data_IF_051628900556
#
_entry.id   IF_051628900556
#
_cell.length_a   1.000
_cell.length_b   1.000
_cell.length_c   1.000
_cell.angle_alpha   90.00
_cell.angle_beta   90.00
_cell.angle_gamma   90.00
#
_symmetry.space_group_name_H-M   'P 1'
#
loop_
_entity.id
_entity.type
_entity.pdbx_description
1 polymer ?
#
# COMPACT_ATOMS: atom_id res chain seq x y z
N UNK A 1 25.37 -37.34 -45.09
CA UNK A 1 24.38 -37.70 -44.30
C UNK A 1 24.48 -37.14 -43.10
N UNK A 2 24.37 -35.58 -43.43
CA UNK A 2 24.64 -34.43 -41.82
C UNK A 2 23.24 -34.61 -41.32
N UNK A 3 22.75 -34.94 -39.68
CA UNK A 3 22.00 -35.06 -38.70
C UNK A 3 22.03 -33.53 -38.28
N UNK A 4 21.51 -32.87 -38.50
CA UNK A 4 21.02 -31.23 -37.72
C UNK A 4 20.55 -31.92 -36.66
N UNK A 5 21.39 -31.49 -35.50
CA UNK A 5 20.92 -31.71 -34.13
C UNK A 5 19.87 -30.55 -33.76
N UNK A 6 18.82 -29.77 -33.59
CA UNK A 6 18.02 -29.40 -33.43
C UNK A 6 18.35 -29.32 -31.59
N UNK A 7 18.89 -28.62 -31.08
CA UNK A 7 18.81 -28.27 -29.26
C UNK A 7 17.89 -27.34 -29.16
N UNK A 8 15.95 -28.40 -28.51
CA UNK A 8 15.29 -27.67 -28.11
C UNK A 8 15.63 -26.89 -26.77
N UNK A 9 15.49 -25.82 -26.74
CA UNK A 9 15.72 -25.15 -25.44
C UNK A 9 14.68 -24.80 -25.20
N UNK A 10 14.35 -25.72 -23.93
CA UNK A 10 12.65 -25.07 -22.93
C UNK A 10 13.39 -24.45 -22.10
N UNK A 11 13.09 -22.81 -22.45
CA UNK A 11 12.66 -22.04 -21.46
C UNK A 11 11.99 -22.36 -20.56
N UNK A 12 12.66 -22.88 -19.45
CA UNK A 12 11.12 -23.18 -18.02
C UNK A 12 11.45 -21.39 -17.96
N UNK A 13 10.02 -21.12 -17.96
CA UNK A 13 9.33 -20.34 -16.97
C UNK A 13 9.11 -20.84 -15.79
N UNK A 14 9.94 -20.43 -15.15
CA UNK A 14 9.69 -20.82 -13.75
C UNK A 14 8.72 -19.63 -13.57
N UNK A 15 6.94 -19.63 -13.52
CA UNK A 15 6.75 -19.34 -12.62
C UNK A 15 6.98 -19.17 -11.35
N UNK A 16 7.35 -17.85 -10.51
CA UNK A 16 7.67 -17.49 -9.01
C UNK A 16 6.88 -17.62 -8.86
N UNK A 17 6.46 -18.58 -8.10
CA UNK A 17 4.79 -18.63 -7.17
C UNK A 17 5.63 -18.25 -5.97
N UNK A 18 5.16 -16.66 -5.32
CA UNK A 18 5.71 -16.30 -4.72
C UNK A 18 5.08 -16.39 -3.15
N UNK A 19 5.64 -17.62 -2.86
CA UNK A 19 4.93 -18.37 -1.25
C UNK A 19 4.56 -16.81 -0.12
N UNK A 20 3.28 -17.18 0.09
CA UNK A 20 2.78 -16.35 1.20
C UNK A 20 3.90 -16.78 2.41
N UNK A 21 4.35 -15.91 3.05
CA UNK A 21 4.68 -16.89 4.93
C UNK A 21 4.29 -15.55 5.83
N UNK A 22 3.84 -16.27 6.81
CA UNK A 22 3.61 -15.64 7.80
C UNK A 22 4.76 -14.81 8.59
N UNK A 23 4.45 -13.61 9.06
CA UNK A 23 5.36 -12.82 9.84
C UNK A 23 5.07 -12.99 11.20
N UNK A 24 5.58 -13.81 12.09
CA UNK A 24 5.43 -13.66 13.70
C UNK A 24 6.27 -12.71 14.17
N UNK A 25 5.93 -11.66 15.63
CA UNK A 25 6.58 -11.17 15.94
C UNK A 25 7.44 -12.09 17.23
N UNK A 26 8.51 -11.37 18.20
CA UNK A 26 9.31 -12.63 19.08
C UNK A 26 7.90 -13.32 20.12
N UNK A 27 6.82 -12.36 19.92
CA UNK A 27 5.77 -12.78 20.92
C UNK A 27 5.17 -13.97 20.41
N UNK A 28 5.20 -14.20 19.28
CA UNK A 28 4.57 -15.28 18.25
C UNK A 28 3.15 -14.31 17.70
N UNK A 29 2.72 -13.34 18.03
CA UNK A 29 2.10 -12.22 17.69
C UNK A 29 2.09 -12.30 16.16
N UNK A 30 0.69 -12.59 15.41
CA UNK A 30 0.65 -12.61 13.81
C UNK A 30 1.18 -10.73 13.93
N UNK A 31 2.41 -10.28 12.98
CA UNK A 31 2.43 -9.21 12.43
C UNK A 31 1.45 -9.07 11.06
N UNK A 32 1.79 -9.86 10.16
CA UNK A 32 0.86 -9.74 9.23
C UNK A 32 1.69 -10.71 7.88
N UNK A 33 1.00 -11.04 7.02
CA UNK A 33 1.57 -12.40 5.67
C UNK A 33 2.69 -11.20 4.58
N UNK A 34 3.64 -12.16 4.60
CA UNK A 34 4.76 -11.84 3.29
C UNK A 34 4.48 -12.33 2.15
N UNK A 35 4.78 -11.91 1.28
CA UNK A 35 5.14 -12.03 -0.23
C UNK A 35 6.23 -11.73 -0.92
N UNK A 36 7.62 -12.12 -1.18
CA UNK A 36 8.29 -11.47 -1.28
C UNK A 36 9.20 -12.27 -2.63
N UNK A 37 9.69 -11.34 -3.02
CA UNK A 37 10.22 -11.17 -4.67
C UNK A 37 11.73 -11.25 -4.31
N UNK A 38 12.19 -9.97 -3.52
CA UNK A 38 13.74 -10.13 -3.77
C UNK A 38 13.99 -9.62 -2.23
N UNK A 39 14.97 -10.01 -1.57
CA UNK A 39 15.50 -9.47 0.01
C UNK A 39 15.67 -8.21 -0.02
N UNK A 40 16.44 -7.43 -0.84
CA UNK A 40 16.46 -5.69 -1.10
C UNK A 40 14.99 -4.91 -1.56
N UNK A 41 13.77 -5.48 -2.34
CA UNK A 41 13.12 -4.76 -2.61
C UNK A 41 12.40 -3.87 -1.82
N UNK A 42 11.87 -2.85 -1.95
CA UNK A 42 11.13 -2.01 -1.16
C UNK A 42 10.10 -2.94 -0.37
N UNK A 43 9.37 -2.27 0.60
CA UNK A 43 8.05 -3.60 1.41
C UNK A 43 7.07 -2.28 1.17
N UNK A 44 5.99 -3.10 0.57
CA UNK A 44 4.76 -2.32 0.27
C UNK A 44 3.62 -3.00 1.39
N UNK A 45 3.64 -2.08 2.58
CA UNK A 45 2.40 -2.58 3.23
C UNK A 45 1.08 -2.82 2.99
N UNK A 46 0.50 -3.16 2.83
CA UNK A 46 -1.13 -3.54 2.55
C UNK A 46 -2.16 -3.62 3.53
N UNK A 47 -2.40 -2.08 3.87
CA UNK A 47 -3.24 -2.16 5.39
C UNK A 47 -4.76 -2.53 4.87
N UNK A 48 -5.57 -3.60 5.46
CA UNK A 48 -6.79 -3.85 4.98
C UNK A 48 -7.99 -2.72 5.40
N UNK A 49 -8.85 -2.98 4.57
CA UNK A 49 -10.19 -2.16 5.72
C UNK A 49 -11.26 -3.09 5.80
N UNK A 50 -12.52 -2.42 6.36
CA UNK A 50 -13.27 -3.04 6.91
C UNK A 50 -14.38 -3.90 5.59
N UNK A 51 -13.91 -3.12 4.31
CA UNK A 51 -15.21 -3.68 3.22
C UNK A 51 -14.36 -4.81 2.42
N UNK A 52 -12.80 -5.18 2.73
CA UNK A 52 -12.15 -5.82 1.76
C UNK A 52 -12.14 -7.39 1.99
N UNK A 53 -12.04 -8.20 1.14
CA UNK A 53 -11.80 -9.68 1.31
C UNK A 53 -10.76 -9.91 1.25
N UNK A 54 -10.01 -11.20 2.45
CA UNK A 54 -8.69 -11.33 2.19
C UNK A 54 -8.28 -12.08 1.02
N UNK A 55 -8.95 -12.50 -0.03
CA UNK A 55 -8.42 -12.88 -1.29
C UNK A 55 -8.45 -11.42 -2.01
N UNK A 56 -9.52 -10.47 -2.00
CA UNK A 56 -8.84 -8.99 -2.97
C UNK A 56 -7.63 -8.59 -2.44
N UNK A 57 -7.29 -8.92 -0.60
CA UNK A 57 -5.95 -8.07 -0.65
C UNK A 57 -4.81 -8.97 -0.87
N UNK A 58 -5.07 -10.51 -1.15
CA UNK A 58 -3.88 -11.30 -2.00
C UNK A 58 -3.94 -10.67 -3.48
N UNK A 59 -4.93 -10.97 -3.58
CA UNK A 59 -5.03 -10.05 -5.75
C UNK A 59 -4.06 -9.12 -5.46
N UNK A 60 -4.63 -8.21 -4.39
CA UNK A 60 -3.59 -6.45 -4.82
C UNK A 60 -2.13 -6.47 -4.54
N UNK A 61 -2.23 -7.42 -3.29
CA UNK A 61 -0.69 -8.13 -2.77
C UNK A 61 0.09 -8.68 -4.59
N UNK A 62 -0.07 -9.28 -5.07
CA UNK A 62 0.04 -10.22 -6.26
C UNK A 62 0.14 -8.75 -7.30
N UNK A 63 -0.24 -8.02 -7.39
CA UNK A 63 -0.26 -6.77 -8.53
C UNK A 63 0.78 -6.06 -8.07
N UNK A 64 0.91 -5.42 -6.62
CA UNK A 64 2.22 -4.96 -6.02
C UNK A 64 3.29 -5.85 -6.04
N UNK A 65 3.51 -6.41 -6.15
CA UNK A 65 4.64 -7.44 -6.07
C UNK A 65 5.30 -7.75 -7.62
N UNK A 66 4.38 -7.81 -8.31
CA UNK A 66 4.41 -8.43 -9.94
C UNK A 66 4.87 -6.94 -10.33
N UNK A 67 4.98 -5.31 -9.54
CA UNK A 67 5.91 -4.11 -9.88
C UNK A 67 7.62 -4.15 -8.95
N UNK A 68 7.64 -5.59 -8.34
CA UNK A 68 8.74 -6.14 -7.86
C UNK A 68 9.06 -5.48 -6.68
N UNK A 69 7.62 -4.89 -5.82
CA UNK A 69 8.07 -4.71 -4.31
C UNK A 69 7.65 -5.81 -3.44
N UNK A 70 8.28 -6.36 -2.88
CA UNK A 70 7.90 -7.27 -1.05
C UNK A 70 6.80 -6.79 -1.14
N UNK A 71 5.93 -7.67 -0.34
CA UNK A 71 4.77 -7.09 0.28
C UNK A 71 4.47 -7.62 1.51
N UNK A 72 3.88 -7.00 2.45
CA UNK A 72 3.44 -7.16 3.37
C UNK A 72 1.68 -7.08 3.87
N UNK A 73 1.17 -8.11 3.99
CA UNK A 73 -0.39 -8.09 4.06
C UNK A 73 -1.07 -7.82 5.48
N UNK A 74 -1.42 -7.10 6.31
CA UNK A 74 -1.74 -6.94 7.33
C UNK A 74 -2.94 -7.37 7.65
N UNK A 75 -3.04 -8.06 9.10
CA UNK A 75 -4.50 -9.07 9.12
C UNK A 75 -5.57 -8.36 9.35
N UNK A 76 -6.92 -8.93 8.42
CA UNK A 76 -8.00 -8.09 8.73
C UNK A 76 -8.28 -8.32 10.33
N UNK A 77 -7.86 -7.48 10.94
CA UNK A 77 -8.74 -7.26 12.51
C UNK A 77 -8.79 -6.32 13.20
N UNK A 78 -9.12 -6.02 14.55
CA UNK A 78 -9.46 -4.84 15.16
C UNK A 78 -7.44 -4.11 15.16
N UNK A 79 -7.24 -3.00 15.05
CA UNK A 79 -8.59 -2.00 14.74
C UNK A 79 -8.59 -1.72 13.51
N UNK A 80 -7.76 -2.16 12.13
CA UNK A 80 -8.42 -1.95 10.99
C UNK A 80 -9.86 -2.00 10.58
N UNK A 81 -10.53 -3.14 10.47
CA UNK A 81 -11.96 -3.70 10.06
C UNK A 81 -12.76 -2.89 11.21
N UNK A 82 -12.48 -2.35 12.52
CA UNK A 82 -13.57 -1.54 13.40
C UNK A 82 -13.69 0.29 12.75
N UNK A 83 -15.15 0.55 12.39
CA UNK A 83 -15.14 1.22 12.26
C UNK A 83 -15.02 2.49 13.45
N UNK A 84 -15.31 2.03 14.79
CA UNK A 84 -14.91 2.63 15.40
C UNK A 84 -13.56 2.98 16.13
N UNK A 85 -12.96 2.28 15.65
CA UNK A 85 -10.97 2.37 16.48
C UNK A 85 -10.48 4.10 15.99
N UNK A 86 -10.10 4.30 16.97
CA UNK A 86 -9.20 5.63 17.05
C UNK A 86 -8.55 5.68 16.21
N UNK A 87 -7.75 6.27 15.76
CA UNK A 87 -6.77 7.02 15.00
C UNK A 87 -5.60 7.06 15.84
N UNK A 88 -5.39 6.57 17.34
CA UNK A 88 -4.25 6.53 17.99
C UNK A 88 -3.81 5.07 17.72
N UNK A 89 -4.85 4.37 17.85
CA UNK A 89 -4.60 2.56 18.10
C UNK A 89 -4.29 2.21 16.79
N UNK A 90 -4.63 2.83 15.17
CA UNK A 90 -4.27 2.59 14.07
C UNK A 90 -2.97 2.79 14.08
N UNK A 91 -2.55 4.01 14.69
CA UNK A 91 -1.20 4.85 14.13
C UNK A 91 -0.26 3.83 15.48
N UNK A 92 -0.81 3.38 16.64
CA UNK A 92 0.16 2.60 17.63
C UNK A 92 0.70 1.24 16.84
N UNK A 93 -0.86 0.60 16.25
CA UNK A 93 -0.64 -0.97 15.84
C UNK A 93 -0.15 -0.80 14.47
N UNK A 94 0.36 0.43 13.54
CA UNK A 94 0.80 0.37 12.26
C UNK A 94 2.26 0.68 13.21
N UNK A 95 2.54 1.23 13.72
CA UNK A 95 3.81 1.94 14.36
C UNK A 95 4.74 0.08 14.94
N UNK A 96 3.81 -0.65 15.45
CA UNK A 96 4.64 -1.76 15.99
C UNK A 96 4.86 -3.16 15.19
N UNK A 97 3.68 -3.07 13.71
CA UNK A 97 3.92 -3.81 12.92
C UNK A 97 5.57 -3.11 11.92
N UNK A 98 5.55 -2.15 11.80
CA UNK A 98 6.66 -1.35 11.57
C UNK A 98 7.51 -1.55 12.32
N UNK A 99 7.78 -1.56 13.38
CA UNK A 99 9.21 -1.86 14.53
C UNK A 99 9.38 -3.66 14.14
N UNK A 100 8.20 -4.46 14.00
CA UNK A 100 8.79 -5.88 13.98
C UNK A 100 9.14 -6.06 12.34
N UNK A 101 8.55 -5.43 11.33
CA UNK A 101 9.34 -5.53 9.84
C UNK A 101 10.38 -5.34 9.77
N UNK A 102 10.84 -3.96 10.27
CA UNK A 102 12.37 -3.63 10.73
C UNK A 102 13.33 -4.35 11.22
N UNK A 103 13.18 -5.59 11.69
CA UNK A 103 13.79 -6.21 12.64
C UNK A 103 14.59 -7.23 11.43
N UNK A 104 13.99 -7.06 10.57
CA UNK A 104 13.93 -8.22 9.03
C UNK A 104 14.20 -7.72 7.86
N UNK A 105 14.51 -6.31 7.75
CA UNK A 105 14.88 -5.34 6.40
C UNK A 105 14.89 -4.36 6.84
N UNK A 106 16.22 -3.65 6.31
CA UNK A 106 16.56 -2.16 6.18
C UNK A 106 15.75 -1.63 5.09
N UNK A 107 15.36 -2.13 4.29
CA UNK A 107 14.65 -1.91 2.43
C UNK A 107 13.76 -0.99 2.77
N UNK A 108 13.55 0.34 1.68
CA UNK A 108 12.73 1.14 1.93
C UNK A 108 10.75 0.53 2.29
N UNK A 109 9.96 1.40 3.12
CA UNK A 109 8.77 0.52 3.46
C UNK A 109 7.53 1.78 3.08
N UNK A 110 6.43 1.29 2.27
CA UNK A 110 5.61 2.15 1.72
C UNK A 110 4.38 1.41 1.66
N UNK A 111 3.41 2.36 2.09
CA UNK A 111 1.77 2.44 2.08
C UNK A 111 1.43 1.94 1.49
N UNK A 112 0.34 0.96 0.84
CA UNK A 112 -1.01 1.02 0.62
C UNK A 112 -2.27 1.11 0.88
N UNK A 113 -3.05 1.98 1.42
CA UNK A 113 -3.93 2.19 2.42
C UNK A 113 -5.41 2.75 1.83
N UNK A 114 -6.69 2.24 2.36
CA UNK A 114 -7.89 2.98 2.23
C UNK A 114 -8.76 3.30 2.68
N UNK A 115 -9.79 4.40 2.76
CA UNK A 115 -10.46 5.34 3.45
C UNK A 115 -10.00 5.95 4.65
N UNK A 116 -10.28 5.81 6.09
CA UNK A 116 -10.09 5.94 6.93
C UNK A 116 -8.02 5.14 7.45
N UNK A 117 -8.27 3.98 7.23
CA UNK A 117 -7.00 3.78 7.00
C UNK A 117 -5.84 4.33 6.36
N UNK A 118 -6.12 4.95 5.45
CA UNK A 118 -5.15 5.77 4.00
C UNK A 118 -5.28 7.00 5.25
N UNK A 119 -6.00 7.90 6.13
CA UNK A 119 -5.43 8.85 6.73
C UNK A 119 -4.62 8.82 8.13
N UNK A 120 -4.96 7.34 8.67
CA UNK A 120 -4.37 7.04 9.80
C UNK A 120 -2.77 6.31 9.40
N UNK A 121 -2.27 5.85 8.01
CA UNK A 121 -1.22 5.75 7.20
C UNK A 121 -0.80 7.08 6.73
N UNK A 122 -0.88 7.58 6.35
CA UNK A 122 -0.80 9.43 6.14
C UNK A 122 -0.05 9.78 7.36
N UNK A 123 -0.89 9.97 8.47
CA UNK A 123 -0.99 10.34 10.28
C UNK A 123 0.50 10.21 10.86
N UNK A 124 0.75 8.40 10.12
CA UNK A 124 1.75 7.53 11.26
C UNK A 124 2.87 7.83 10.28
N UNK A 125 3.01 8.41 8.60
CA UNK A 125 4.21 8.32 7.94
C UNK A 125 4.47 10.02 8.73
N UNK A 126 3.88 10.57 9.25
CA UNK A 126 4.54 12.06 10.20
C UNK A 126 5.15 11.85 11.19
N UNK A 127 4.99 10.62 11.56
CA UNK A 127 5.62 9.92 13.29
C UNK A 127 7.01 8.76 13.00
N UNK A 128 7.10 7.81 11.76
CA UNK A 128 7.57 7.04 11.76
C UNK A 128 8.69 7.47 10.68
N UNK A 129 10.12 7.00 10.74
CA UNK A 129 10.84 8.03 9.66
C UNK A 129 11.26 6.41 8.98
N UNK A 130 10.88 5.30 9.06
CA UNK A 130 10.95 4.08 8.45
C UNK A 130 9.60 3.84 7.10
N UNK A 131 8.44 4.67 7.62
CA UNK A 131 7.63 4.88 6.27
C UNK A 131 8.38 5.93 5.50
N UNK A 132 8.43 5.20 4.11
CA UNK A 132 8.91 6.66 3.18
C UNK A 132 8.54 7.24 2.13
N UNK A 133 6.77 6.69 1.92
CA UNK A 133 6.18 7.31 1.16
C UNK A 133 4.44 6.33 1.14
N UNK A 134 3.41 6.67 0.90
CA UNK A 134 1.70 6.60 1.20
C UNK A 134 0.78 6.35 -0.56
N UNK A 135 1.20 4.94 -0.53
CA UNK A 135 0.10 5.28 -1.86
C UNK A 135 -1.48 5.15 -0.77
N UNK A 136 -2.48 6.20 -0.99
CA UNK A 136 -3.60 6.71 -0.45
C UNK A 136 -4.65 6.98 -1.15
N UNK A 137 -5.65 5.70 -0.82
CA UNK A 137 -7.14 5.85 -1.90
C UNK A 137 -8.11 6.64 -0.84
N UNK A 138 -9.05 7.08 -1.55
CA UNK A 138 -10.36 7.64 -1.23
C UNK A 138 -10.13 8.62 0.10
N UNK A 139 -8.52 9.24 0.26
CA UNK A 139 -8.20 9.90 1.64
C UNK A 139 -9.24 10.86 1.94
N UNK A 140 -9.84 10.88 3.25
CA UNK A 140 -10.85 11.88 3.61
C UNK A 140 -10.55 12.54 5.32
N UNK A 141 -10.80 13.18 5.72
CA UNK A 141 -11.29 13.82 7.37
C UNK A 141 -12.00 12.78 7.82
N UNK A 142 -11.42 11.54 8.50
CA UNK A 142 -12.61 10.42 9.49
C UNK A 142 -12.24 10.47 10.90
N UNK A 143 -11.28 11.15 11.13
CA UNK A 143 -11.55 11.11 12.50
C UNK A 143 -11.85 12.18 13.23
N UNK A 144 -12.35 12.99 14.61
CA UNK A 144 -12.61 13.40 15.28
C UNK A 144 -13.28 14.74 14.94
N UNK A 145 -12.56 15.52 15.08
CA UNK A 145 -12.95 16.89 14.33
C UNK A 145 -12.50 17.61 12.99
N UNK A 146 -13.03 18.65 12.45
CA UNK A 146 -13.14 19.53 11.46
C UNK A 146 -11.42 19.82 11.52
N UNK A 147 -10.83 19.03 10.06
CA UNK A 147 -9.56 19.38 10.04
C UNK A 147 -8.27 18.89 10.77
N UNK A 148 -8.71 17.62 11.27
CA UNK A 148 -7.89 17.16 11.90
C UNK A 148 -6.87 16.14 11.14
N UNK A 149 -7.63 15.31 10.30
CA UNK A 149 -6.12 14.97 9.20
C UNK A 149 -5.35 16.16 8.81
N UNK A 150 -5.71 17.24 7.82
CA UNK A 150 -5.50 18.29 7.07
C UNK A 150 -4.09 18.95 7.86
N UNK A 151 -4.60 19.12 9.36
CA UNK A 151 -3.22 19.66 10.58
C UNK A 151 -2.56 18.53 11.21
N UNK A 152 -2.72 17.56 10.71
CA UNK A 152 -1.98 16.35 11.27
C UNK A 152 -0.83 16.15 10.70
N UNK A 153 -0.99 16.39 8.76
CA UNK A 153 -0.48 16.02 7.53
C UNK A 153 0.70 17.84 7.04
N UNK A 154 0.58 18.77 7.68
CA UNK A 154 1.34 19.45 8.21
C UNK A 154 2.58 19.66 8.09
N UNK A 155 3.14 18.43 9.26
CA UNK A 155 4.44 18.03 8.86
C UNK A 155 5.02 16.76 8.04
N UNK A 156 4.25 16.08 6.87
CA UNK A 156 4.45 15.28 6.57
C UNK A 156 5.62 15.36 5.23
N UNK A 157 6.56 14.72 5.25
CA UNK A 157 7.81 14.84 4.50
C UNK A 157 7.74 13.94 3.33
N UNK A 158 7.31 12.46 3.20
CA UNK A 158 7.12 11.10 2.60
C UNK A 158 6.57 11.89 1.10
N UNK A 159 6.51 11.20 0.01
CA UNK A 159 6.05 11.17 -1.26
C UNK A 159 4.30 10.41 -1.07
N UNK A 160 3.70 11.07 -1.79
CA UNK A 160 2.03 10.59 -1.25
C UNK A 160 1.35 10.58 -3.04
N UNK A 161 0.62 9.16 -3.64
CA UNK A 161 -0.19 9.44 -4.34
C UNK A 161 -1.13 9.29 -3.70
N UNK A 162 -2.18 10.17 -4.14
CA UNK A 162 -3.82 9.88 -3.60
C UNK A 162 -4.45 9.54 -5.17
N UNK A 163 -5.26 8.62 -4.24
CA UNK A 163 -6.05 7.94 -5.43
C UNK A 163 -7.99 8.15 -5.03
N UNK A 164 -8.79 9.16 -5.83
CA UNK A 164 -10.05 9.28 -5.56
C UNK A 164 -10.46 9.07 -6.74
N UNK A 165 -11.97 9.32 -6.72
CA UNK A 165 -12.98 9.72 -7.58
C UNK A 165 -13.01 11.31 -7.90
N UNK A 166 -13.06 11.54 -9.08
CA UNK A 166 -13.32 12.81 -9.16
C UNK A 166 -14.48 13.72 -8.34
N UNK A 167 -15.48 13.06 -7.93
CA UNK A 167 -16.18 13.56 -6.51
C UNK A 167 -15.84 13.45 -5.42
N UNK A 168 -14.28 12.87 -5.01
CA UNK A 168 -14.01 12.93 -3.85
C UNK A 168 -12.38 14.20 -4.17
N UNK A 169 -12.43 14.43 -5.15
CA UNK A 169 -11.07 15.13 -5.70
C UNK A 169 -10.95 16.30 -4.73
N UNK A 170 -12.04 17.79 -4.81
CA UNK A 170 -11.79 18.62 -3.69
C UNK A 170 -11.91 18.39 -2.10
N UNK A 171 -12.29 17.41 -1.90
CA UNK A 171 -12.44 17.10 -0.20
C UNK A 171 -10.91 16.44 -0.33
N UNK A 172 -10.28 15.46 -1.26
CA UNK A 172 -8.95 15.22 -0.45
C UNK A 172 -7.79 16.58 -0.84
N UNK A 173 -7.92 17.46 -1.52
CA UNK A 173 -6.99 18.51 -1.93
C UNK A 173 -6.99 19.24 -0.88
N UNK A 174 -8.84 19.66 -0.13
CA UNK A 174 -8.59 20.01 1.50
C UNK A 174 -7.74 19.46 2.32
N UNK A 175 -7.78 17.65 2.28
CA UNK A 175 -7.02 17.18 3.96
C UNK A 175 -5.55 17.61 3.27
N UNK A 176 -4.98 17.53 1.77
CA UNK A 176 -3.47 17.90 1.45
C UNK A 176 -3.04 19.13 1.64
N UNK A 177 -4.39 20.44 1.73
CA UNK A 177 -3.74 21.37 1.49
C UNK A 177 -2.51 22.54 2.53
N UNK A 178 -2.74 21.50 3.51
CA UNK A 178 -0.73 22.16 4.41
C UNK A 178 0.18 21.21 4.54
N UNK A 179 -0.01 20.53 3.10
CA UNK A 179 1.20 19.32 3.19
C UNK A 179 2.17 20.15 2.43
N UNK A 180 3.84 20.24 3.09
CA UNK A 180 4.28 20.95 2.63
C UNK A 180 5.45 20.49 1.30
N UNK A 181 5.32 19.13 1.07
CA UNK A 181 5.63 19.02 0.22
C UNK A 181 4.53 18.80 -1.38
N UNK A 182 5.83 18.15 -2.68
CA UNK A 182 4.75 18.57 -3.91
C UNK A 182 3.96 17.06 -3.49
N UNK A 183 2.81 16.72 -3.87
CA UNK A 183 1.42 15.37 -3.54
C UNK A 183 0.87 14.93 -5.57
N UNK A 184 0.80 13.79 -5.40
CA UNK A 184 0.03 13.81 -6.80
C UNK A 184 -1.41 13.29 -6.47
N UNK A 185 -2.53 13.65 -6.99
CA UNK A 185 -3.45 13.35 -6.80
C UNK A 185 -3.99 12.73 -8.18
N UNK A 186 -4.62 11.35 -7.96
CA UNK A 186 -4.93 10.87 -9.33
C UNK A 186 -6.41 10.76 -9.79
N UNK A 187 -7.27 11.26 -9.80
CA UNK A 187 -8.40 11.01 -9.88
C UNK A 187 -8.93 9.76 -11.00
N UNK A 188 -9.88 9.63 -10.83
CA UNK A 188 -10.38 8.64 -11.70
C UNK A 188 -12.07 8.54 -12.07
N UNK A 189 -12.57 8.69 -12.91
CA UNK A 189 -14.11 8.59 -13.22
C UNK A 189 -14.86 7.23 -13.06
N UNK A 190 -13.95 6.58 -12.33
CA UNK A 190 -14.76 5.23 -11.48
C UNK A 190 -15.55 5.85 -10.31
N UNK A 191 -17.03 4.86 -10.09
CA UNK A 191 -17.81 4.98 -9.44
C UNK A 191 -17.63 4.76 -7.60
N UNK A 192 -16.35 4.27 -7.69
CA UNK A 192 -15.87 3.74 -6.44
C UNK A 192 -14.20 4.03 -6.72
N UNK A 193 -13.81 4.07 -5.78
CA UNK A 193 -11.77 4.61 -6.07
C UNK A 193 -11.02 3.29 -4.87
N UNK A 194 -12.63 2.19 -4.26
CA UNK A 194 -11.72 1.33 -3.14
C UNK A 194 -10.83 0.49 -4.11
N UNK A 195 -10.37 -0.42 -3.30
CA UNK A 195 -9.59 -1.40 -3.56
C UNK A 195 -10.27 -3.00 -4.28
N UNK A 196 -11.85 -3.05 -4.28
CA UNK A 196 -12.27 -3.44 -5.27
C UNK A 196 -12.10 -2.95 -6.59
N UNK A 197 -12.28 -1.80 -6.68
CA UNK A 197 -12.40 -1.41 -8.19
C UNK A 197 -11.23 -1.24 -8.60
N UNK A 198 -10.07 -1.38 -8.48
CA UNK A 198 -8.69 -1.02 -8.29
C UNK A 198 -8.69 -2.79 -9.25
N UNK A 199 -9.33 -3.50 -8.47
CA UNK A 199 -9.30 -5.01 -8.97
C UNK A 199 -9.78 -5.25 -10.01
N UNK A 200 -10.55 -4.73 -10.51
CA UNK A 200 -11.68 -4.74 -11.67
C UNK A 200 -10.87 -4.63 -13.06
N UNK A 201 -10.49 -5.59 -14.04
CA UNK A 201 -9.97 -5.24 -15.67
C UNK A 201 -10.62 -4.70 -16.22
N UNK A 202 -10.65 -3.24 -15.73
CA UNK A 202 -10.77 -1.99 -16.60
C UNK A 202 -9.96 -1.41 -17.15
N UNK A 203 -10.29 -0.35 -18.15
CA UNK A 203 -9.26 0.43 -18.99
C UNK A 203 -8.97 1.74 -17.90
N UNK A 204 -9.72 2.21 -16.51
CA UNK A 204 -9.80 2.72 -15.75
C UNK A 204 -8.62 2.21 -14.52
N UNK A 205 -8.88 1.07 -14.05
CA UNK A 205 -8.15 0.77 -13.37
C UNK A 205 -6.90 -0.08 -13.94
N UNK A 206 -6.61 -0.35 -14.93
CA UNK A 206 -5.23 0.06 -16.22
C UNK A 206 -4.63 1.34 -15.77
N UNK A 207 -5.02 2.62 -15.94
CA UNK A 207 -4.41 3.77 -15.78
C UNK A 207 -4.12 4.27 -14.22
N UNK A 208 -4.59 3.71 -13.26
CA UNK A 208 -4.35 3.59 -11.48
C UNK A 208 -3.13 2.32 -11.49
N UNK A 209 -3.25 1.47 -11.87
CA UNK A 209 -2.20 0.69 -11.84
C UNK A 209 -0.82 1.73 -12.44
N UNK A 210 -1.13 2.10 -13.35
CA UNK A 210 0.37 2.74 -14.57
C UNK A 210 0.21 3.78 -13.27
N UNK A 211 -0.33 4.46 -12.54
CA UNK A 211 -0.09 5.94 -11.86
C UNK A 211 0.99 5.33 -10.60
N UNK A 212 0.66 4.12 -9.91
CA UNK A 212 1.08 3.27 -8.82
C UNK A 212 2.55 3.03 -9.32
N UNK A 213 2.80 2.29 -10.53
CA UNK A 213 3.89 2.05 -11.18
C UNK A 213 5.15 2.82 -11.25
N UNK A 214 3.98 4.10 -12.05
CA UNK A 214 5.30 5.27 -12.08
C UNK A 214 5.71 5.69 -10.60
N UNK A 215 4.51 6.07 -9.54
CA UNK A 215 5.20 6.51 -8.22
C UNK A 215 6.07 5.62 -7.85
N UNK A 216 5.78 4.24 -8.03
CA UNK A 216 6.62 3.46 -7.14
C UNK A 216 8.27 3.24 -7.81
N UNK A 217 8.67 3.31 -9.10
CA UNK A 217 9.80 3.60 -9.84
C UNK A 217 10.58 4.98 -9.62
N UNK A 218 9.96 5.91 -9.45
CA UNK A 218 10.23 7.28 -9.27
C UNK A 218 10.97 7.48 -7.72
N UNK A 219 10.12 6.40 -6.59
CA UNK A 219 10.33 6.79 -5.46
C UNK A 219 10.84 5.62 -4.28
N UNK A 220 11.41 4.41 -5.40
CA UNK A 220 11.26 3.30 -4.13
C UNK A 220 12.47 2.50 -4.96
N UNK A 221 12.33 2.33 -6.52
CA UNK A 221 13.22 1.84 -7.00
C UNK A 221 14.79 2.63 -7.60
N UNK A 222 15.57 2.38 -6.75
CA UNK A 222 17.05 2.87 -7.03
C UNK A 222 18.07 1.87 -6.88
#
# INVERSE_FOLDING_TARGET
MRYLLIAFSCILFTSIACAQQALLASSGALVGTKMVVATQAPYCVICPDDAVTTSELVTLGRKVNNMGANVLLLPQEAPYTSTNASVDSLITDIGWRIAELRKQTTAPIFFFAENRVAAACLIAATKYFAIKGVVAVSTGEYFGGKKYVEHSLSILRVPVLSLCTEDEQEAVKGVFSKVPREFVIFSTDLQSSGYTDLLKNTKQSGKIWLAVSVFYHEHFEN
#
